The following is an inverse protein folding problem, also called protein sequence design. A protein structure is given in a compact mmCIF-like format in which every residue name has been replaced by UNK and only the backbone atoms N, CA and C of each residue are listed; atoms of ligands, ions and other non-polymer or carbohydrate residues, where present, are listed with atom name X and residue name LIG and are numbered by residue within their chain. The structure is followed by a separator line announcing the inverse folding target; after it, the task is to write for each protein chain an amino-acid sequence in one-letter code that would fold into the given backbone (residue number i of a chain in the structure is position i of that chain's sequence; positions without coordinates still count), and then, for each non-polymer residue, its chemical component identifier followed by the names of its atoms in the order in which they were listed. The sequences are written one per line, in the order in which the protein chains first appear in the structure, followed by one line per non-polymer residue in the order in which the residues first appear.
data_IF_641059531608
#
_entry.id   IF_641059531608
#
_cell.length_a   1.000
_cell.length_b   1.000
_cell.length_c   1.000
_cell.angle_alpha   90.00
_cell.angle_beta   90.00
_cell.angle_gamma   90.00
#
_symmetry.space_group_name_H-M   'P 1'
#
loop_
_entity.id
_entity.type
_entity.pdbx_description
1 polymer ?
#
# COMPACT_ATOMS: atom_id res chain seq x y z
N UNK A 1 -9.11 9.46 15.05
CA UNK A 1 -8.75 8.35 14.58
C UNK A 1 -9.98 7.66 14.75
N UNK A 2 -11.23 7.74 14.04
CA UNK A 2 -12.68 6.81 14.38
C UNK A 2 -12.16 5.12 14.38
N UNK A 3 -11.78 5.19 12.93
CA UNK A 3 -11.47 3.24 13.29
C UNK A 3 -10.69 3.10 14.22
N UNK A 4 -9.87 3.31 14.82
CA UNK A 4 -8.68 2.98 15.81
C UNK A 4 -9.47 3.00 17.50
N UNK A 5 -10.14 4.09 17.05
CA UNK A 5 -11.29 4.13 18.59
C UNK A 5 -12.71 2.89 18.75
N UNK A 6 -12.70 2.92 17.52
CA UNK A 6 -13.73 1.82 17.52
C UNK A 6 -13.43 0.11 17.30
N UNK A 7 -12.16 -0.05 16.82
CA UNK A 7 -11.89 -1.26 17.12
C UNK A 7 -11.24 -1.71 18.87
N UNK A 8 -10.78 -0.61 18.96
CA UNK A 8 -10.62 -1.11 20.84
C UNK A 8 -12.01 -0.75 21.95
N UNK A 9 -12.69 -0.15 21.14
CA UNK A 9 -14.00 -0.13 21.82
C UNK A 9 -14.80 -1.29 21.70
N UNK A 10 -15.17 -1.60 19.79
CA UNK A 10 -15.57 -2.93 19.90
C UNK A 10 -14.60 -3.69 19.16
N UNK A 11 -14.32 -5.17 19.88
CA UNK A 11 -13.35 -5.75 19.65
C UNK A 11 -14.36 -6.95 18.90
N UNK A 12 -15.45 -6.83 18.24
CA UNK A 12 -16.50 -7.41 17.81
C UNK A 12 -16.65 -6.95 16.37
N UNK A 13 -16.35 -7.86 15.32
CA UNK A 13 -16.44 -7.42 13.76
C UNK A 13 -18.12 -7.23 13.62
N UNK A 14 -18.96 -7.54 14.11
CA UNK A 14 -20.74 -7.34 14.06
C UNK A 14 -20.93 -5.73 14.80
N UNK A 15 -19.77 -4.94 15.59
CA UNK A 15 -20.20 -3.90 15.97
C UNK A 15 -19.98 -2.90 15.37
N UNK A 16 -18.53 -2.99 14.47
CA UNK A 16 -17.76 -2.17 14.23
C UNK A 16 -18.39 -1.36 13.07
N UNK A 17 -18.81 -0.08 13.03
CA UNK A 17 -19.31 1.08 12.17
C UNK A 17 -19.32 1.06 10.83
N UNK A 18 -20.04 0.87 9.79
CA UNK A 18 -20.06 1.03 8.38
C UNK A 18 -18.53 1.75 7.84
N UNK A 19 -18.10 2.69 8.41
CA UNK A 19 -17.25 3.51 8.06
C UNK A 19 -16.02 2.60 8.29
N UNK A 20 -16.13 2.23 9.61
CA UNK A 20 -14.74 1.57 9.80
C UNK A 20 -14.64 0.31 9.22
N UNK A 21 -15.52 -0.58 9.20
CA UNK A 21 -15.97 -1.47 8.13
C UNK A 21 -15.10 -1.25 6.60
N UNK A 22 -15.39 -0.40 5.79
CA UNK A 22 -15.42 0.63 4.50
C UNK A 22 -13.95 0.42 4.42
N UNK A 23 -13.22 1.11 5.23
CA UNK A 23 -11.64 1.67 5.48
C UNK A 23 -10.86 0.72 5.84
N UNK A 24 -10.75 -0.28 6.45
CA UNK A 24 -10.45 -1.63 7.01
C UNK A 24 -10.23 -2.37 5.53
N UNK A 25 -11.36 -2.65 4.96
CA UNK A 25 -11.57 -3.60 3.65
C UNK A 25 -10.87 -2.78 2.64
N UNK A 26 -11.48 -1.78 2.09
CA UNK A 26 -10.55 -0.79 1.31
C UNK A 26 -8.92 -0.13 1.81
N UNK A 27 -8.51 -0.62 2.76
CA UNK A 27 -7.16 -0.32 2.47
C UNK A 27 -6.43 -2.13 2.35
N UNK A 28 -7.09 -2.39 2.98
CA UNK A 28 -6.31 -4.44 2.79
C UNK A 28 -6.31 -4.22 1.35
N UNK A 29 -7.85 -3.97 0.67
CA UNK A 29 -7.97 -4.02 -1.00
C UNK A 29 -6.52 -3.41 -1.64
N UNK A 30 -6.81 -2.31 -1.62
CA UNK A 30 -5.33 -1.26 -2.20
C UNK A 30 -4.18 -1.72 -1.61
N UNK A 31 -3.65 -2.28 -0.57
CA UNK A 31 -2.81 -2.78 -0.24
C UNK A 31 -1.97 -3.92 -0.94
N UNK A 32 -2.95 -4.60 -1.14
CA UNK A 32 -3.03 -6.01 -2.03
C UNK A 32 -2.69 -6.30 -3.03
N UNK A 33 -3.59 -5.23 -3.89
CA UNK A 33 -3.41 -4.53 -5.53
C UNK A 33 -2.50 -4.10 -6.08
N UNK A 34 -2.11 -2.87 -5.18
CA UNK A 34 -0.80 -2.25 -5.33
C UNK A 34 0.46 -2.88 -5.08
N UNK A 35 0.80 -4.34 -4.41
CA UNK A 35 1.68 -5.00 -3.77
C UNK A 35 1.64 -5.94 -5.28
N UNK A 36 1.10 -6.31 -5.71
CA UNK A 36 0.79 -7.68 -6.82
C UNK A 36 0.79 -6.68 -7.93
N UNK A 37 -0.01 -5.51 -8.52
CA UNK A 37 0.65 -4.47 -9.28
C UNK A 37 2.12 -4.22 -9.99
N UNK A 38 2.88 -3.70 -8.59
CA UNK A 38 4.26 -3.26 -8.00
C UNK A 38 4.87 -4.74 -8.30
N UNK A 39 4.41 -6.05 -7.49
CA UNK A 39 5.09 -7.01 -8.52
C UNK A 39 5.52 -7.83 -9.22
N UNK A 40 4.43 -7.65 -10.42
CA UNK A 40 3.66 -7.82 -11.67
C UNK A 40 5.15 -6.79 -12.78
N UNK A 41 4.98 -5.51 -12.24
CA UNK A 41 5.46 -4.67 -13.56
C UNK A 41 6.96 -4.65 -12.99
N UNK A 42 7.52 -4.78 -12.10
CA UNK A 42 9.20 -4.84 -12.01
C UNK A 42 9.42 -5.86 -11.33
N UNK A 43 9.43 -6.92 -11.32
CA UNK A 43 9.41 -8.74 -11.30
C UNK A 43 11.01 -9.05 -11.93
N UNK A 44 10.97 -8.11 -13.28
CA UNK A 44 11.82 -8.49 -14.46
C UNK A 44 12.73 -7.17 -14.72
N UNK A 45 12.70 -5.92 -13.88
CA UNK A 45 13.33 -4.86 -13.98
C UNK A 45 14.97 -4.90 -13.16
N UNK A 46 16.05 -5.24 -13.54
CA UNK A 46 17.72 -5.07 -13.51
C UNK A 46 17.72 -4.27 -12.27
N UNK A 47 16.96 -3.00 -12.45
CA UNK A 47 17.43 -1.71 -11.74
C UNK A 47 16.74 -1.67 -10.37
N UNK A 48 16.09 -2.54 -9.86
CA UNK A 48 14.86 -2.33 -9.06
C UNK A 48 14.67 -3.90 -8.12
N UNK A 49 13.74 -4.64 -8.62
CA UNK A 49 13.70 -6.22 -8.31
C UNK A 49 14.70 -7.26 -8.68
N UNK A 50 14.71 -7.16 -9.91
CA UNK A 50 15.44 -8.02 -10.70
C UNK A 50 16.98 -8.86 -10.15
N UNK A 51 17.35 -8.08 -9.23
CA UNK A 51 18.95 -8.61 -8.18
C UNK A 51 18.74 -9.01 -7.02
N UNK A 52 17.51 -8.61 -6.60
CA UNK A 52 16.73 -9.32 -5.17
C UNK A 52 16.59 -10.90 -5.25
N UNK A 53 16.41 -11.84 -4.59
CA UNK A 53 15.67 -12.93 -4.10
C UNK A 53 14.49 -13.27 -4.23
N UNK A 54 13.78 -14.13 -4.56
CA UNK A 54 12.23 -14.03 -4.43
C UNK A 54 11.88 -13.65 -3.32
N UNK A 55 12.19 -14.19 -2.36
CA UNK A 55 11.26 -13.73 -0.62
C UNK A 55 11.66 -12.33 -0.81
N UNK A 56 13.27 -12.12 -0.73
CA UNK A 56 13.34 -10.04 -0.75
C UNK A 56 11.92 -9.81 -2.23
N UNK A 57 11.81 -10.01 -3.20
CA UNK A 57 11.52 -9.59 -4.24
C UNK A 57 9.76 -9.13 -3.35
N UNK A 58 9.37 -10.53 -2.98
CA UNK A 58 7.79 -10.35 -2.16
C UNK A 58 7.91 -9.28 -0.77
N UNK A 59 8.78 -9.03 0.06
CA UNK A 59 9.07 -8.08 0.94
C UNK A 59 9.22 -6.74 0.05
N UNK A 60 9.67 -6.14 -0.63
CA UNK A 60 10.05 -5.06 -1.41
C UNK A 60 8.61 -4.80 -2.50
N UNK A 61 7.43 -5.40 -2.96
CA UNK A 61 6.79 -5.46 -3.58
C UNK A 61 5.94 -4.67 -2.59
N UNK A 62 5.39 -5.80 -1.47
CA UNK A 62 4.77 -5.38 -0.17
C UNK A 62 4.76 -3.84 0.09
N UNK A 63 5.94 -3.60 0.54
CA UNK A 63 6.42 -2.38 1.37
C UNK A 63 6.04 -1.48 -0.02
N UNK A 64 6.45 -1.63 -1.45
CA UNK A 64 6.06 -0.32 -2.47
C UNK A 64 4.78 -0.29 -2.49
N UNK A 65 3.72 -1.42 -2.27
CA UNK A 65 2.42 -1.34 -2.39
C UNK A 65 1.96 -0.65 -1.53
N UNK A 66 2.60 -0.19 0.51
CA UNK A 66 2.07 0.00 1.40
C UNK A 66 2.64 1.85 1.40
N UNK A 67 3.63 1.70 1.21
CA UNK A 67 4.46 3.26 0.95
C UNK A 67 3.69 4.37 0.25
N UNK A 68 3.36 4.13 -0.76
CA UNK A 68 2.44 5.39 -1.66
C UNK A 68 1.85 5.82 -0.77
N UNK A 69 0.74 5.00 -0.03
CA UNK A 69 -0.01 5.26 1.13
C UNK A 69 0.67 6.25 1.91
N UNK A 70 1.27 7.58 1.72
CA UNK A 70 1.89 8.59 2.56
C UNK A 70 2.99 8.21 3.44
N UNK A 71 3.69 6.96 3.61
CA UNK A 71 4.80 6.70 4.52
C UNK A 71 6.07 7.32 3.75
N UNK A 72 6.51 7.71 2.58
CA UNK A 72 7.12 8.29 1.85
C UNK A 72 8.67 7.82 2.20
N UNK A 73 8.47 6.50 2.35
CA UNK A 73 10.31 5.51 2.57
C UNK A 73 10.33 5.31 0.79
N UNK A 74 11.84 4.62 0.38
CA UNK A 74 11.92 4.45 -0.16
C UNK A 74 12.77 3.17 0.09
N UNK A 75 12.39 1.83 -0.29
CA UNK A 75 13.05 0.46 -0.29
C UNK A 75 14.02 0.12 -1.18
N UNK A 76 13.28 0.68 -2.97
CA UNK A 76 14.46 0.45 -3.63
C UNK A 76 14.51 1.85 -4.60
N UNK A 77 15.38 1.64 -5.68
CA UNK A 77 15.65 3.10 -6.33
C UNK A 77 14.81 3.76 -7.43
N UNK A 78 13.53 4.68 -6.96
CA UNK A 78 12.55 4.78 -7.62
C UNK A 78 12.92 5.52 -8.70
N UNK A 79 14.49 5.92 -8.98
CA UNK A 79 14.56 6.55 -10.13
C UNK A 79 14.74 5.57 -11.07
N UNK A 80 15.25 4.21 -11.15
CA UNK A 80 14.85 3.17 -12.19
C UNK A 80 13.75 2.20 -12.64
N UNK A 81 12.49 2.98 -11.98
CA UNK A 81 11.24 2.17 -12.43
C UNK A 81 10.48 2.13 -13.58
N UNK A 82 9.79 1.00 -13.54
CA UNK A 82 9.23 1.44 -15.02
C UNK A 82 8.15 2.26 -15.16
N UNK A 83 8.19 3.28 -16.04
CA UNK A 83 7.15 4.65 -16.43
C UNK A 83 6.07 4.02 -16.10
N UNK A 84 5.16 3.15 -16.05
CA UNK A 84 3.80 2.53 -15.64
C UNK A 84 3.63 2.20 -14.61
N UNK A 85 5.41 1.21 -13.41
CA UNK A 85 5.07 1.55 -11.91
C UNK A 85 4.99 2.94 -11.22
N UNK A 86 5.51 4.01 -11.76
CA UNK A 86 5.66 5.28 -11.88
C UNK A 86 4.17 5.87 -11.91
N UNK A 87 3.34 5.86 -12.58
CA UNK A 87 1.65 6.19 -12.63
C UNK A 87 1.06 5.63 -11.77
N UNK A 88 1.41 4.46 -11.36
CA UNK A 88 0.76 3.36 -10.56
C UNK A 88 0.54 3.92 -9.08
N UNK A 89 2.32 4.16 -8.66
CA UNK A 89 2.66 4.68 -7.42
C UNK A 89 2.06 5.90 -7.20
N UNK A 90 1.95 6.68 -8.28
CA UNK A 90 1.23 8.43 -8.22
C UNK A 90 -0.14 8.37 -7.73
N UNK A 91 -0.86 7.22 -8.76
CA UNK A 91 -2.38 7.08 -8.55
C UNK A 91 -2.39 6.56 -7.33
N UNK A 92 -1.89 5.69 -6.54
CA UNK A 92 -2.06 5.30 -4.98
C UNK A 92 -1.20 6.50 -3.65
N UNK A 93 -0.72 7.27 -4.28
CA UNK A 93 -0.30 8.77 -3.61
C UNK A 93 -1.46 9.31 -3.57
N UNK A 94 -1.91 9.25 -4.68
CA UNK A 94 -3.48 10.49 -4.84
C UNK A 94 -4.52 9.65 -4.27
N UNK A 95 -4.90 8.22 -4.07
CA UNK A 95 -5.51 7.86 -2.91
C UNK A 95 -5.47 7.85 -1.48
N UNK A 96 -4.45 8.00 -1.37
CA UNK A 96 -3.88 8.91 0.14
C UNK A 96 -4.51 7.98 1.10
N UNK A 97 -4.46 8.05 2.42
CA UNK A 97 -3.96 6.81 3.87
C UNK A 97 -6.14 6.90 4.38
N UNK A 98 -6.87 7.58 3.74
CA UNK A 98 -8.42 7.61 4.22
C UNK A 98 -8.57 8.64 5.11
N UNK A 99 -10.21 8.85 5.47
CA UNK A 99 -10.45 10.14 6.20
C UNK A 99 -10.13 10.09 7.52
N UNK A 100 -9.91 10.73 8.45
CA UNK A 100 -9.51 10.97 9.43
C UNK A 100 -8.92 10.11 10.36
N UNK A 101 -7.32 9.79 9.18
CA UNK A 101 -6.09 9.16 9.51
C UNK A 101 -5.20 9.76 9.32
N UNK A 102 -3.73 9.44 9.74
CA UNK A 102 -2.61 10.37 9.85
C UNK A 102 -1.98 10.74 8.03
N UNK A 103 -2.77 9.95 7.38
CA UNK A 103 -2.55 10.21 5.77
C UNK A 103 -3.23 10.92 5.23
N UNK A 104 -3.05 11.78 4.47
CA UNK A 104 -4.01 12.50 3.58
C UNK A 104 -3.92 12.14 1.53
N UNK A 105 -5.16 12.44 1.15
CA UNK A 105 -4.99 12.29 -0.51
C UNK A 105 -4.93 13.54 -0.80
#
# INVERSE_FOLDING_TARGET
FIVVGDVYRNRNWRKLTLHSKLMLVGTALLITWGSVMFGLLEWGNPETLGPLSVIEKLWASWFQGTTPRTAGFNTINTGGMHDSTSLLTMTLMLVGGGSTSTAGG
#
